data_IF_183925896019
#
_entry.id   IF_183925896019
#
_cell.length_a   1.000
_cell.length_b   1.000
_cell.length_c   1.000
_cell.angle_alpha   90.00
_cell.angle_beta   90.00
_cell.angle_gamma   90.00
#
_symmetry.space_group_name_H-M   'P 1'
#
loop_
_entity.id
_entity.type
_entity.pdbx_description
1 polymer ?
#
# COMPACT_ATOMS: atom_id res chain seq x y z
N UNK A 1 -7.22 -12.01 -6.19
CA UNK A 1 -6.81 -10.80 -6.49
C UNK A 1 -6.21 -9.67 -5.67
N UNK A 2 -5.35 -8.99 -5.57
CA UNK A 2 -4.59 -8.79 -4.29
C UNK A 2 -5.77 -7.26 -3.98
N UNK A 3 -5.78 -6.39 -2.53
CA UNK A 3 -6.04 -5.56 -1.78
C UNK A 3 -5.27 -5.09 -0.48
N UNK A 4 -5.08 -3.97 0.04
CA UNK A 4 -4.79 -3.72 0.86
C UNK A 4 -5.74 -2.38 1.13
N UNK A 5 -5.92 -2.13 2.69
CA UNK A 5 -6.79 -1.44 3.47
C UNK A 5 -5.30 0.43 3.71
N UNK A 6 -5.91 1.39 3.37
CA UNK A 6 -5.44 2.52 4.18
C UNK A 6 -6.34 3.60 4.88
N UNK A 7 -5.95 4.13 6.04
CA UNK A 7 -7.02 5.09 6.12
C UNK A 7 -6.42 6.35 5.16
N UNK A 8 -7.44 7.45 5.09
CA UNK A 8 -7.78 8.74 4.07
C UNK A 8 -6.09 9.04 4.81
N UNK A 9 -6.18 9.72 5.91
CA UNK A 9 -4.60 10.22 6.09
C UNK A 9 -3.54 9.34 5.71
N UNK A 10 -3.77 8.38 5.86
CA UNK A 10 -2.27 7.69 5.16
C UNK A 10 -2.46 7.99 3.93
N UNK A 11 -3.30 7.65 2.99
CA UNK A 11 -3.25 8.10 1.16
C UNK A 11 -2.59 9.62 0.78
N UNK A 12 -3.27 10.79 1.79
CA UNK A 12 -3.14 12.24 1.63
C UNK A 12 -2.03 12.41 1.78
N UNK A 13 -1.14 11.49 2.68
CA UNK A 13 0.77 12.37 3.22
C UNK A 13 1.07 12.55 1.83
N UNK A 14 1.73 13.96 2.14
CA UNK A 14 2.35 14.15 0.76
C UNK A 14 4.05 13.75 0.31
N UNK A 15 4.01 12.61 0.77
CA UNK A 15 5.17 11.49 0.60
C UNK A 15 4.88 10.09 0.01
N UNK A 16 3.04 10.23 -0.35
CA UNK A 16 2.58 9.24 -1.16
C UNK A 16 2.41 9.56 -2.40
N UNK A 17 2.61 8.40 -2.96
CA UNK A 17 2.79 8.27 -5.08
C UNK A 17 2.17 7.26 -5.56
N UNK A 18 1.71 7.43 -6.68
CA UNK A 18 1.64 6.55 -7.70
C UNK A 18 1.91 6.88 -8.82
N UNK A 19 3.15 5.61 -8.20
CA UNK A 19 4.37 5.49 -9.26
C UNK A 19 4.40 5.01 -10.51
N UNK A 20 5.25 5.56 -11.79
CA UNK A 20 4.98 4.78 -13.31
C UNK A 20 6.02 4.80 -13.25
N UNK A 21 7.38 5.08 -13.09
CA UNK A 21 8.68 5.06 -13.46
C UNK A 21 9.61 4.47 -11.84
N UNK A 22 10.61 4.22 -12.49
CA UNK A 22 11.70 4.06 -10.80
C UNK A 22 13.02 4.05 -11.90
N UNK A 23 14.00 4.91 -11.12
CA UNK A 23 15.15 5.63 -11.69
C UNK A 23 15.13 6.43 -12.67
N UNK A 24 14.42 6.82 -13.48
CA UNK A 24 13.91 7.43 -14.70
C UNK A 24 13.37 6.65 -15.87
N UNK A 25 13.20 5.21 -15.51
CA UNK A 25 12.75 4.24 -16.71
C UNK A 25 11.41 3.78 -15.99
N UNK A 26 10.42 3.23 -17.23
CA UNK A 26 9.31 2.91 -16.34
C UNK A 26 9.40 1.24 -15.30
N UNK A 27 7.96 1.36 -14.61
CA UNK A 27 8.60 0.52 -13.73
C UNK A 27 8.26 -1.19 -14.46
N UNK A 28 9.22 -1.44 -14.28
CA UNK A 28 9.08 -2.91 -14.82
C UNK A 28 8.13 -3.79 -14.15
N UNK A 29 7.51 -5.36 -14.67
CA UNK A 29 5.86 -5.55 -14.31
C UNK A 29 6.63 -6.20 -12.65
N UNK A 30 7.83 -6.34 -12.53
CA UNK A 30 8.38 -7.06 -11.24
C UNK A 30 8.21 -6.10 -9.76
N UNK A 31 8.24 -4.77 -10.41
CA UNK A 31 8.22 -3.78 -9.59
C UNK A 31 7.05 -3.22 -9.43
N UNK A 32 5.74 -3.66 -10.16
CA UNK A 32 4.72 -3.48 -10.07
C UNK A 32 4.03 -2.56 -11.36
N UNK A 33 4.82 -2.19 -12.34
CA UNK A 33 4.50 -1.54 -13.74
C UNK A 33 3.06 -1.50 -14.00
N UNK A 34 2.44 -1.25 -15.07
CA UNK A 34 2.22 -0.17 -15.18
C UNK A 34 2.22 1.14 -14.22
N UNK A 35 1.57 0.83 -12.94
CA UNK A 35 1.27 1.58 -11.94
C UNK A 35 1.03 0.80 -10.16
N UNK A 36 2.44 1.95 -9.96
CA UNK A 36 2.21 0.95 -8.40
C UNK A 36 2.16 2.56 -7.29
N UNK A 37 1.15 2.11 -6.27
CA UNK A 37 1.54 2.98 -5.39
C UNK A 37 2.85 2.76 -4.23
N UNK A 38 2.84 3.83 -3.86
CA UNK A 38 3.84 3.75 -2.81
C UNK A 38 3.50 4.61 -1.43
N UNK A 39 3.97 4.32 -0.01
CA UNK A 39 3.39 4.64 0.96
C UNK A 39 4.03 4.41 1.79
N UNK A 40 5.65 5.23 1.83
CA UNK A 40 6.92 5.05 2.42
C UNK A 40 6.85 5.12 4.17
N UNK A 41 5.61 5.16 4.96
CA UNK A 41 5.59 5.13 6.11
C UNK A 41 5.63 4.38 6.95
N UNK A 42 4.76 3.22 6.15
CA UNK A 42 4.21 2.09 5.95
C UNK A 42 4.69 0.73 5.15
N UNK A 43 5.14 -0.48 5.69
CA UNK A 43 5.50 -1.84 5.21
C UNK A 43 4.99 -2.15 4.07
N UNK A 44 5.64 -2.47 3.12
CA UNK A 44 5.70 -2.68 1.96
C UNK A 44 4.13 -3.46 1.35
N UNK A 45 3.68 -4.10 1.81
CA UNK A 45 2.44 -5.09 1.80
C UNK A 45 1.31 -3.76 1.73
N UNK A 46 1.27 -2.05 2.17
CA UNK A 46 0.74 -1.34 2.44
C UNK A 46 0.74 -0.30 0.62
N UNK A 47 1.93 -0.71 0.29
CA UNK A 47 2.04 -0.63 -1.38
C UNK A 47 1.96 -1.32 -2.34
N UNK A 48 0.45 -1.27 -2.77
CA UNK A 48 0.12 -2.00 -3.94
C UNK A 48 0.43 -1.54 -5.01
N UNK A 49 1.12 -2.68 -5.37
CA UNK A 49 1.56 -3.69 -6.94
C UNK A 49 0.68 -3.59 -8.04
N UNK A 50 0.45 -3.23 -9.68
CA UNK A 50 -0.46 -3.38 -10.38
C UNK A 50 -1.46 -2.74 -10.05
N UNK A 51 -1.78 -1.63 -9.71
CA UNK A 51 -2.74 -0.49 -8.75
C UNK A 51 -3.82 -0.64 -9.88
N UNK A 52 -4.95 -1.19 -10.04
CA UNK A 52 -6.21 -0.80 -10.92
C UNK A 52 -7.05 0.37 -10.29
N UNK A 53 -7.31 0.76 -9.15
CA UNK A 53 -8.26 1.53 -8.59
C UNK A 53 -8.14 1.44 -7.38
N UNK A 54 -9.08 2.93 -6.80
CA UNK A 54 -9.05 3.30 -5.28
C UNK A 54 -10.55 3.18 -5.45
N UNK A 55 -10.71 2.15 -4.20
CA UNK A 55 -12.29 2.31 -3.38
C UNK A 55 -12.62 2.48 -2.08
N UNK A 56 -13.60 4.16 -1.93
CA UNK A 56 -13.62 4.55 -0.68
C UNK A 56 -14.98 4.07 0.11
N UNK A 57 -14.57 3.93 1.20
CA UNK A 57 -15.32 3.25 2.03
C UNK A 57 -15.99 3.96 3.16
N UNK A 58 -17.17 3.48 3.72
CA UNK A 58 -17.22 4.52 5.04
C UNK A 58 -16.91 3.37 5.95
N UNK A 59 -16.12 1.80 6.16
CA UNK A 59 -15.61 1.31 6.92
C UNK A 59 -14.34 0.65 6.90
N UNK A 60 -13.68 0.13 7.62
CA UNK A 60 -12.82 -0.55 7.02
C UNK A 60 -12.64 -1.92 6.73
N UNK A 61 -11.86 -2.16 5.78
CA UNK A 61 -12.04 -3.01 5.54
C UNK A 61 -10.68 -4.18 4.78
N UNK A 62 -10.32 -5.36 5.83
CA UNK A 62 -8.96 -5.88 5.48
C UNK A 62 -8.89 -6.09 4.01
N UNK A 63 -7.58 -6.29 3.65
CA UNK A 63 -7.09 -6.85 2.23
C UNK A 63 -6.34 -8.33 2.77
N UNK A 64 -5.71 -8.47 1.68
CA UNK A 64 -5.37 -9.42 1.71
C UNK A 64 -3.64 -10.23 3.07
N UNK A 65 -3.19 -9.28 3.30
CA UNK A 65 -2.23 -9.20 4.18
C UNK A 65 -3.09 -9.31 5.66
N UNK A 66 -3.82 -8.15 5.41
CA UNK A 66 -4.37 -7.83 7.30
C UNK A 66 -5.45 -9.09 7.81
N UNK A 67 -6.06 -9.90 7.11
CA UNK A 67 -6.76 -11.07 6.92
C UNK A 67 -5.94 -12.24 7.17
N UNK A 68 -4.25 -12.31 7.16
CA UNK A 68 -3.38 -13.52 7.25
C UNK A 68 -2.85 -13.21 8.02
N UNK A 69 -2.79 -11.83 9.50
CA UNK A 69 -1.84 -11.83 10.86
C UNK A 69 -1.04 -10.68 10.31
N UNK A 70 -0.88 -9.97 9.53
CA UNK A 70 -0.08 -8.79 9.43
C UNK A 70 -1.04 -7.48 10.11
N UNK A 71 -0.40 -6.89 10.65
CA UNK A 71 -1.30 -5.67 11.07
C UNK A 71 -1.80 -4.50 10.06
N UNK A 72 -3.43 -4.34 10.99
CA UNK A 72 -3.91 -3.42 10.12
C UNK A 72 -3.50 -2.42 9.26
N UNK A 73 -2.32 -1.55 10.30
CA UNK A 73 -2.37 -0.07 9.68
C UNK A 73 -0.72 -0.83 9.05
N UNK A 74 0.42 -1.19 10.22
CA UNK A 74 1.30 -1.62 8.89
C UNK A 74 2.82 -0.48 9.51
N UNK A 75 2.21 0.39 10.07
CA UNK A 75 3.36 1.57 10.70
C UNK A 75 4.84 1.06 10.89
N UNK A 76 5.38 1.39 10.30
CA UNK A 76 6.94 1.31 10.16
C UNK A 76 8.29 1.65 11.43
N UNK A 77 7.57 2.60 11.92
CA UNK A 77 7.85 3.56 12.85
C UNK A 77 7.69 2.42 14.39
N UNK A 78 6.59 2.38 14.53
CA UNK A 78 5.95 1.33 15.34
C UNK A 78 6.00 0.29 15.39
N UNK A 79 6.94 -0.11 14.39
CA UNK A 79 7.16 -2.00 14.62
C UNK A 79 6.59 -3.04 14.26
N UNK A 80 5.00 -1.71 13.41
CA UNK A 80 3.63 -3.04 13.46
C UNK A 80 3.68 -4.04 12.43
N UNK A 81 4.35 -4.91 12.63
CA UNK A 81 4.48 -6.15 11.55
C UNK A 81 2.99 -7.13 11.72
N UNK A 82 2.81 -7.78 13.04
CA UNK A 82 1.41 -8.45 12.90
C UNK A 82 0.80 -8.10 13.97
N UNK A 83 -0.45 -8.41 13.67
CA UNK A 83 -1.56 -8.31 14.79
C UNK A 83 -0.49 -8.80 16.48
N UNK A 84 -0.58 -8.39 17.49
CA UNK A 84 -0.33 -8.44 18.92
C UNK A 84 -1.96 -9.50 19.33
#
# INVERSE_FOLDING_TARGET
NYTTNLRLADLESGDVLFATHHDGAPLAPEHGGPLRLVVPKLYGWKSAKWARGLEFLEADRRGYWEERGYHDRGDVGKEQRMWE
#
